data_IF_912209256183
#
_entry.id   IF_912209256183
#
_cell.length_a   1.000
_cell.length_b   1.000
_cell.length_c   1.000
_cell.angle_alpha   90.00
_cell.angle_beta   90.00
_cell.angle_gamma   90.00
#
_symmetry.space_group_name_H-M   'P 1'
#
loop_
_entity.id
_entity.type
_entity.pdbx_description
1 polymer ?
#
# COMPACT_ATOMS: atom_id res chain seq x y z
N UNK A 1 -4.86 -67.04 -44.05
CA UNK A 1 -5.11 -66.35 -43.38
C UNK A 1 -4.44 -65.22 -44.27
N UNK A 2 -5.16 -63.59 -44.35
CA UNK A 2 -4.87 -62.63 -44.93
C UNK A 2 -5.42 -61.62 -43.66
N UNK A 3 -4.81 -61.21 -42.94
CA UNK A 3 -5.14 -60.02 -42.14
C UNK A 3 -6.13 -58.55 -42.51
N UNK A 4 -7.20 -58.34 -42.30
CA UNK A 4 -7.90 -57.18 -43.15
C UNK A 4 -6.78 -55.82 -42.21
N UNK A 5 -5.81 -54.54 -43.04
CA UNK A 5 -5.47 -53.88 -42.14
C UNK A 5 -7.09 -53.30 -42.07
N UNK A 6 -7.08 -52.65 -41.02
CA UNK A 6 -7.54 -52.19 -40.64
C UNK A 6 -6.79 -50.01 -41.09
N UNK A 7 -7.77 -49.62 -42.39
CA UNK A 7 -7.62 -48.48 -42.57
C UNK A 7 -7.99 -47.13 -41.44
N UNK A 8 -7.25 -47.24 -40.22
CA UNK A 8 -7.66 -46.06 -39.79
C UNK A 8 -7.53 -44.88 -40.36
N UNK A 9 -8.30 -44.02 -41.01
CA UNK A 9 -8.08 -42.74 -41.38
C UNK A 9 -7.76 -41.95 -40.63
N UNK A 10 -6.18 -41.50 -40.92
CA UNK A 10 -5.11 -40.66 -40.51
C UNK A 10 -5.90 -39.69 -39.99
N UNK A 11 -5.59 -39.23 -38.70
CA UNK A 11 -6.14 -38.34 -37.64
C UNK A 11 -5.79 -37.28 -38.80
N UNK A 12 -6.79 -36.18 -39.37
CA UNK A 12 -6.79 -35.03 -39.99
C UNK A 12 -5.88 -34.13 -39.20
N UNK A 13 -3.92 -34.12 -39.33
CA UNK A 13 -2.83 -33.87 -38.88
C UNK A 13 -2.72 -31.90 -38.59
N UNK A 14 -4.28 -31.44 -38.11
CA UNK A 14 -4.68 -30.23 -38.07
C UNK A 14 -3.47 -29.65 -38.18
N UNK A 15 -2.48 -28.98 -38.84
CA UNK A 15 -1.46 -27.95 -39.16
C UNK A 15 -1.57 -26.90 -38.67
N UNK A 16 -2.52 -26.28 -37.92
CA UNK A 16 -2.92 -24.88 -37.46
C UNK A 16 -2.05 -24.86 -35.96
N UNK A 17 -1.06 -24.42 -36.67
CA UNK A 17 0.08 -24.16 -35.66
C UNK A 17 -0.28 -23.01 -34.26
N UNK A 18 -1.47 -22.81 -33.90
CA UNK A 18 -2.28 -21.75 -33.27
C UNK A 18 -2.04 -22.22 -32.05
N UNK A 19 -0.95 -20.80 -30.99
CA UNK A 19 -1.29 -20.97 -30.02
C UNK A 19 -2.29 -21.15 -29.00
N UNK A 20 -1.94 -22.30 -27.82
CA UNK A 20 -3.19 -22.43 -27.15
C UNK A 20 -3.13 -21.20 -25.98
N UNK A 21 -2.61 -20.35 -26.75
CA UNK A 21 -3.32 -18.90 -25.87
C UNK A 21 -2.90 -17.79 -26.92
N UNK A 22 -4.08 -16.76 -26.58
CA UNK A 22 -4.56 -15.67 -27.54
C UNK A 22 -3.94 -14.33 -26.74
N UNK A 23 -3.00 -13.98 -26.72
CA UNK A 23 -2.65 -13.43 -26.12
C UNK A 23 -3.33 -11.91 -26.36
N UNK A 24 -3.95 -11.53 -27.72
CA UNK A 24 -4.68 -10.45 -27.61
C UNK A 24 -6.23 -10.26 -27.21
N UNK A 25 -6.44 -11.43 -27.15
CA UNK A 25 -7.80 -11.78 -26.26
C UNK A 25 -7.66 -11.00 -24.80
N UNK A 26 -6.71 -12.00 -24.32
CA UNK A 26 -5.73 -11.58 -22.77
C UNK A 26 -5.73 -10.07 -22.52
N UNK A 27 -4.39 -9.18 -23.27
CA UNK A 27 -5.07 -8.14 -23.22
C UNK A 27 -6.29 -7.17 -23.13
N UNK A 28 -7.09 -7.36 -24.80
CA UNK A 28 -8.50 -6.63 -24.69
C UNK A 28 -9.28 -7.20 -23.39
N UNK A 29 -9.07 -8.35 -22.89
CA UNK A 29 -9.59 -8.72 -21.39
C UNK A 29 -9.11 -7.60 -20.32
N UNK A 30 -7.98 -7.43 -20.29
CA UNK A 30 -7.23 -6.72 -19.13
C UNK A 30 -7.32 -5.54 -19.33
N UNK A 31 -7.49 -4.48 -20.64
CA UNK A 31 -7.65 -3.68 -21.10
C UNK A 31 -9.05 -2.98 -20.52
N UNK A 32 -10.40 -4.16 -20.87
CA UNK A 32 -11.73 -3.93 -20.58
C UNK A 32 -11.62 -3.75 -18.67
N UNK A 33 -11.15 -4.55 -17.86
CA UNK A 33 -11.51 -5.03 -16.91
C UNK A 33 -10.48 -3.84 -16.22
N UNK A 34 -9.49 -2.84 -16.59
CA UNK A 34 -8.74 -1.96 -16.18
C UNK A 34 -9.57 -0.43 -16.09
N UNK A 35 -10.03 -0.81 -17.39
CA UNK A 35 -11.23 0.61 -17.48
C UNK A 35 -12.38 0.55 -16.53
N UNK A 36 -12.96 -0.33 -16.56
CA UNK A 36 -13.85 -0.77 -16.17
C UNK A 36 -13.82 -0.54 -14.35
N UNK A 37 -12.54 -0.95 -13.83
CA UNK A 37 -12.07 -0.86 -12.22
C UNK A 37 -12.31 0.52 -12.74
N UNK A 38 -11.55 1.40 -13.08
CA UNK A 38 -11.36 2.71 -12.93
C UNK A 38 -12.66 3.39 -12.75
N UNK A 39 -13.66 3.03 -13.84
CA UNK A 39 -14.73 3.50 -13.69
C UNK A 39 -15.56 3.16 -12.29
N UNK A 40 -15.27 2.50 -11.82
CA UNK A 40 -16.39 1.71 -10.78
C UNK A 40 -15.48 2.48 -9.04
N UNK A 41 -14.30 2.83 -9.86
CA UNK A 41 -13.51 3.07 -8.23
C UNK A 41 -13.59 4.51 -8.39
N UNK A 42 -14.14 5.29 -9.50
CA UNK A 42 -14.40 7.17 -9.08
C UNK A 42 -15.49 6.87 -8.98
N UNK A 43 -16.15 5.68 -9.20
CA UNK A 43 -17.83 6.20 -8.79
C UNK A 43 -17.89 5.75 -7.00
N UNK A 44 -17.23 4.74 -6.66
CA UNK A 44 -17.43 4.33 -5.24
C UNK A 44 -16.37 5.58 -4.28
N UNK A 45 -15.38 6.46 -5.39
CA UNK A 45 -15.00 7.12 -4.44
C UNK A 45 -15.79 8.44 -4.43
N UNK A 46 -16.54 8.89 -5.21
CA UNK A 46 -17.53 10.15 -5.21
C UNK A 46 -19.10 9.60 -4.02
N UNK A 47 -19.23 8.24 -3.99
CA UNK A 47 -20.17 8.28 -3.17
C UNK A 47 -19.92 7.92 -2.14
N UNK A 48 -18.42 8.03 -1.44
CA UNK A 48 -17.40 7.81 -0.52
C UNK A 48 -17.33 9.47 0.15
N UNK A 49 -17.16 10.02 -0.94
CA UNK A 49 -16.66 11.58 -0.12
C UNK A 49 -18.28 12.01 0.02
N UNK A 50 -19.62 11.33 -0.01
CA UNK A 50 -20.62 12.35 -0.35
C UNK A 50 -20.96 11.73 1.18
N UNK A 51 -20.69 10.78 1.26
CA UNK A 51 -21.02 10.23 3.38
C UNK A 51 -19.79 10.36 4.40
N UNK A 52 -18.97 11.07 4.23
CA UNK A 52 -18.16 11.68 5.00
C UNK A 52 -18.27 13.73 5.54
N UNK A 53 -18.93 13.38 6.56
CA UNK A 53 -19.29 14.74 6.83
C UNK A 53 -17.99 15.16 7.75
N UNK A 54 -17.93 17.07 6.98
CA UNK A 54 -16.71 17.58 8.07
C UNK A 54 -16.94 18.47 9.35
N UNK A 55 -18.25 18.13 9.60
CA UNK A 55 -18.89 18.55 11.35
C UNK A 55 -18.94 17.52 12.27
N UNK A 56 -18.29 17.80 13.16
CA UNK A 56 -18.30 17.01 14.37
C UNK A 56 -19.66 15.98 14.72
N UNK A 57 -19.38 14.65 15.06
CA UNK A 57 -20.86 13.73 15.40
C UNK A 57 -21.94 13.30 14.06
N UNK A 58 -21.52 14.22 13.09
CA UNK A 58 -22.32 13.86 11.56
C UNK A 58 -21.35 12.79 10.66
N UNK A 59 -22.27 12.07 9.80
CA UNK A 59 -21.72 11.48 8.69
C UNK A 59 -21.29 9.86 9.14
N UNK A 60 -20.90 9.21 8.28
CA UNK A 60 -20.34 7.63 8.59
C UNK A 60 -18.84 7.80 9.38
N UNK A 61 -18.88 7.26 10.60
CA UNK A 61 -17.76 6.61 11.28
C UNK A 61 -16.71 5.92 10.35
N UNK A 62 -15.20 6.24 10.58
CA UNK A 62 -14.17 5.42 9.96
C UNK A 62 -14.74 4.24 9.91
N UNK A 63 -14.64 3.50 10.78
CA UNK A 63 -15.22 2.01 10.69
C UNK A 63 -16.02 1.37 9.85
N UNK A 64 -17.56 2.50 9.44
CA UNK A 64 -18.53 1.81 8.48
C UNK A 64 -17.82 2.27 7.13
N UNK A 65 -17.43 3.71 6.97
CA UNK A 65 -16.62 3.95 5.55
C UNK A 65 -15.78 2.54 5.04
N UNK A 66 -15.03 1.90 6.15
CA UNK A 66 -13.96 1.13 5.94
C UNK A 66 -14.57 -0.08 5.05
N UNK A 67 -15.48 -0.36 6.15
CA UNK A 67 -16.29 -1.92 5.81
C UNK A 67 -17.43 -1.48 4.59
N UNK A 68 -17.54 -0.10 4.15
CA UNK A 68 -18.67 0.16 3.12
C UNK A 68 -17.25 -0.01 1.68
N UNK A 69 -16.30 0.87 1.84
CA UNK A 69 -15.19 0.53 0.94
C UNK A 69 -15.15 -0.93 0.22
N UNK A 70 -14.53 -1.74 1.83
CA UNK A 70 -14.25 -3.00 1.27
C UNK A 70 -15.24 -3.83 0.29
N UNK A 71 -16.81 -3.98 0.80
CA UNK A 71 -17.83 -4.27 0.07
C UNK A 71 -17.92 -3.77 -1.26
N UNK A 72 -17.57 -2.52 -1.62
CA UNK A 72 -17.57 -1.45 -2.73
C UNK A 72 -16.36 -1.92 -3.60
N UNK A 73 -15.42 -2.49 -3.20
CA UNK A 73 -14.28 -2.79 -4.04
C UNK A 73 -14.13 -4.67 -4.27
N UNK A 74 -15.13 -5.17 -3.55
CA UNK A 74 -15.76 -6.88 -3.70
C UNK A 74 -16.60 -7.10 -4.85
N UNK A 75 -17.21 -5.60 -4.76
CA UNK A 75 -18.36 -5.81 -6.53
C UNK A 75 -17.48 -5.15 -6.85
N UNK A 76 -16.61 -4.14 -7.27
CA UNK A 76 -15.49 -3.78 -8.69
C UNK A 76 -15.08 -4.93 -8.72
N UNK A 77 -14.70 -5.62 -8.09
CA UNK A 77 -13.51 -6.93 -8.56
C UNK A 77 -14.51 -7.89 -9.45
N UNK A 78 -15.34 -8.00 -9.00
CA UNK A 78 -16.45 -9.39 -9.25
C UNK A 78 -16.82 -8.38 -10.97
N UNK A 79 -17.28 -6.91 -10.91
CA UNK A 79 -18.06 -6.61 -12.05
C UNK A 79 -16.92 -6.49 -12.93
N UNK A 80 -15.63 -5.87 -12.99
CA UNK A 80 -14.42 -5.65 -13.59
C UNK A 80 -13.70 -6.83 -13.95
N UNK A 81 -13.62 -7.75 -12.95
CA UNK A 81 -12.81 -9.10 -13.49
C UNK A 81 -13.98 -9.50 -14.18
N UNK A 82 -14.66 -10.18 -13.78
CA UNK A 82 -15.72 -10.58 -14.59
C UNK A 82 -16.26 -10.20 -16.06
N UNK A 83 -16.26 -8.90 -16.16
CA UNK A 83 -16.41 -8.94 -17.77
C UNK A 83 -15.06 -8.94 -18.41
N UNK A 84 -14.12 -8.44 -17.98
CA UNK A 84 -12.39 -8.86 -18.45
C UNK A 84 -11.86 -10.24 -18.95
N UNK A 85 -12.72 -11.18 -18.33
CA UNK A 85 -12.98 -12.76 -18.28
C UNK A 85 -13.46 -12.93 -19.60
N UNK A 86 -14.94 -12.19 -19.59
CA UNK A 86 -16.02 -12.36 -20.37
C UNK A 86 -15.39 -12.36 -21.43
N UNK A 87 -14.73 -11.00 -22.38
CA UNK A 87 -14.10 -10.81 -23.23
C UNK A 87 -12.81 -11.39 -23.53
N UNK A 88 -11.66 -11.80 -22.76
CA UNK A 88 -10.88 -12.77 -22.94
C UNK A 88 -11.37 -14.14 -23.34
N UNK A 89 -12.57 -14.77 -23.10
CA UNK A 89 -12.73 -16.34 -23.56
C UNK A 89 -13.75 -15.78 -24.40
N UNK A 90 -14.34 -14.64 -24.94
CA UNK A 90 -15.18 -14.55 -26.32
C UNK A 90 -14.24 -14.04 -27.29
N UNK A 91 -12.92 -13.33 -27.20
CA UNK A 91 -11.80 -12.54 -28.20
C UNK A 91 -11.08 -13.87 -28.65
N UNK A 92 -11.22 -14.76 -27.60
CA UNK A 92 -10.23 -15.84 -28.03
C UNK A 92 -10.45 -17.12 -29.01
N UNK A 93 -9.51 -17.61 -29.89
CA UNK A 93 -9.66 -18.04 -31.35
C UNK A 93 -10.23 -19.54 -31.10
N UNK A 94 -11.21 -20.00 -31.62
CA UNK A 94 -12.31 -21.15 -31.64
C UNK A 94 -10.88 -22.57 -32.10
N UNK A 95 -11.18 -23.43 -31.46
CA UNK A 95 -10.08 -24.14 -31.59
C UNK A 95 -11.11 -25.86 -31.69
N UNK A 96 -11.48 -26.13 -33.20
CA UNK A 96 -12.17 -27.39 -33.64
C UNK A 96 -11.98 -28.22 -33.39
N UNK A 97 -10.66 -28.80 -32.99
CA UNK A 97 -9.95 -30.02 -32.73
C UNK A 97 -9.48 -30.63 -31.30
N UNK A 98 -10.49 -30.08 -30.40
CA UNK A 98 -9.76 -30.11 -29.25
C UNK A 98 -11.12 -30.57 -28.50
N UNK A 99 -10.93 -31.42 -27.44
CA UNK A 99 -11.71 -32.22 -26.72
C UNK A 99 -12.77 -31.21 -25.49
N UNK A 100 -13.68 -31.34 -25.04
CA UNK A 100 -14.05 -30.23 -24.15
C UNK A 100 -13.80 -29.94 -23.10
N UNK A 101 -13.04 -30.76 -22.49
CA UNK A 101 -12.06 -30.08 -21.13
C UNK A 101 -10.95 -29.53 -21.44
N UNK A 102 -10.45 -29.53 -22.15
CA UNK A 102 -9.29 -28.87 -22.54
C UNK A 102 -9.98 -27.04 -22.94
N UNK A 103 -10.56 -27.30 -23.91
CA UNK A 103 -11.21 -25.77 -23.84
C UNK A 103 -11.70 -25.35 -23.01
N UNK A 104 -12.43 -25.83 -22.18
CA UNK A 104 -12.70 -25.79 -20.97
C UNK A 104 -11.69 -24.74 -19.76
N UNK A 105 -10.48 -25.69 -20.11
CA UNK A 105 -9.20 -24.88 -18.97
C UNK A 105 -8.27 -23.80 -19.83
N UNK A 106 -8.45 -23.59 -21.26
CA UNK A 106 -7.70 -23.03 -21.67
C UNK A 106 -8.87 -20.97 -21.57
N UNK A 107 -10.69 -21.80 -21.53
CA UNK A 107 -11.00 -20.17 -21.27
C UNK A 107 -10.84 -19.79 -19.52
N UNK A 108 -10.78 -20.73 -19.08
CA UNK A 108 -10.54 -20.45 -17.59
C UNK A 108 -9.16 -19.33 -17.45
N UNK A 109 -8.11 -20.44 -18.04
CA UNK A 109 -6.73 -19.80 -18.14
C UNK A 109 -6.95 -18.69 -18.61
N UNK A 110 -7.30 -17.90 -19.84
CA UNK A 110 -7.63 -16.79 -20.13
C UNK A 110 -8.40 -15.59 -20.00
N UNK A 111 -9.29 -16.03 -18.69
CA UNK A 111 -9.65 -15.32 -17.85
C UNK A 111 -9.10 -14.71 -16.71
N UNK A 112 -8.26 -15.90 -16.45
CA UNK A 112 -7.13 -15.81 -14.86
C UNK A 112 -6.04 -14.58 -15.65
N UNK A 113 -5.40 -14.99 -16.70
CA UNK A 113 -3.97 -14.21 -17.61
C UNK A 113 -4.89 -12.88 -17.46
N UNK A 114 -5.87 -12.81 -18.64
CA UNK A 114 -6.77 -11.64 -18.29
C UNK A 114 -7.03 -10.31 -17.27
N UNK A 115 -7.31 -11.05 -16.20
CA UNK A 115 -7.20 -10.39 -14.68
C UNK A 115 -5.75 -10.24 -13.96
N UNK A 116 -4.49 -11.43 -14.33
CA UNK A 116 -3.60 -11.33 -13.61
C UNK A 116 -2.77 -10.04 -14.62
N UNK A 117 -2.81 -9.81 -15.76
CA UNK A 117 -2.16 -8.80 -16.71
C UNK A 117 -2.97 -7.04 -15.88
N UNK A 118 -3.87 -7.41 -15.99
CA UNK A 118 -4.75 -6.34 -15.69
C UNK A 118 -4.36 -5.46 -13.70
N UNK A 119 -4.24 -6.68 -13.09
CA UNK A 119 -3.43 -6.08 -11.65
C UNK A 119 -2.24 -6.00 -11.74
N UNK A 120 -1.55 -6.55 -12.38
CA UNK A 120 -0.04 -6.40 -12.72
C UNK A 120 0.50 -4.70 -12.88
N UNK A 121 -0.30 -4.36 -14.13
CA UNK A 121 -0.11 -3.19 -14.64
C UNK A 121 -0.99 -2.30 -13.61
N UNK A 122 -2.13 -2.89 -12.85
CA UNK A 122 -2.15 -1.59 -11.74
C UNK A 122 -1.70 -1.42 -10.76
N UNK A 123 -0.72 -2.41 -10.26
CA UNK A 123 -0.03 -2.67 -9.24
C UNK A 123 1.63 -1.97 -9.38
N UNK A 124 1.65 -2.07 -10.53
CA UNK A 124 2.95 -1.22 -11.24
C UNK A 124 2.86 1.03 -11.75
N UNK A 125 1.63 1.05 -11.92
CA UNK A 125 0.89 1.98 -12.21
C UNK A 125 0.90 2.92 -10.16
N UNK A 126 0.08 1.86 -9.85
CA UNK A 126 0.05 2.56 -8.22
C UNK A 126 1.78 2.41 -7.39
N UNK A 127 2.77 1.06 -7.72
CA UNK A 127 3.88 1.86 -6.86
C UNK A 127 4.97 2.58 -7.51
N UNK A 128 4.50 2.91 -9.31
CA UNK A 128 5.20 3.88 -10.19
C UNK A 128 5.26 5.20 -9.49
N UNK A 129 3.41 5.37 -9.09
CA UNK A 129 3.01 6.93 -8.84
C UNK A 129 3.35 7.38 -7.59
N UNK A 130 3.99 6.12 -6.53
CA UNK A 130 4.20 6.74 -5.09
C UNK A 130 5.84 7.38 -4.92
N UNK A 131 6.78 6.94 -5.85
CA UNK A 131 8.21 7.44 -6.13
C UNK A 131 8.42 8.57 -6.59
N UNK A 132 7.07 9.38 -7.45
CA UNK A 132 7.44 10.80 -7.85
C UNK A 132 7.04 11.76 -6.56
N UNK A 133 6.28 11.47 -5.40
CA UNK A 133 6.44 12.33 -4.49
C UNK A 133 7.37 12.04 -3.27
N UNK A 134 8.25 10.97 -3.62
CA UNK A 134 9.17 11.30 -2.50
C UNK A 134 10.41 12.67 -2.68
N UNK A 135 10.29 12.99 -4.15
CA UNK A 135 11.25 14.28 -4.30
C UNK A 135 11.06 15.26 -4.02
N UNK A 136 10.04 15.66 -3.83
CA UNK A 136 9.48 16.89 -3.95
C UNK A 136 8.99 17.68 -2.30
N UNK A 137 9.99 17.39 -1.48
CA UNK A 137 9.23 18.08 -0.14
C UNK A 137 8.13 19.27 -0.24
N UNK A 138 6.48 19.22 0.20
CA UNK A 138 6.07 20.49 0.16
C UNK A 138 5.13 20.27 -1.33
N UNK A 139 3.96 19.22 -0.98
CA UNK A 139 2.85 20.17 -1.89
C UNK A 139 1.94 19.29 -0.95
N UNK A 140 1.33 19.95 -0.16
CA UNK A 140 -0.16 19.51 0.41
C UNK A 140 -1.38 19.98 -1.24
N UNK A 141 -1.73 19.22 -1.58
CA UNK A 141 -2.57 19.61 -2.67
C UNK A 141 -2.67 18.55 -4.38
N UNK A 142 -1.73 17.37 -4.36
CA UNK A 142 -1.97 16.91 -5.72
C UNK A 142 -2.37 15.27 -5.60
N UNK A 143 -3.13 14.70 -4.40
CA UNK A 143 -3.46 13.03 -4.34
C UNK A 143 -5.25 13.38 -4.90
N UNK A 144 -5.47 13.76 -5.71
CA UNK A 144 -6.98 13.36 -6.39
C UNK A 144 -6.62 12.47 -7.73
N UNK A 145 -6.37 10.97 -7.23
CA UNK A 145 -6.34 9.81 -8.19
C UNK A 145 -6.90 8.88 -7.32
N UNK A 146 -7.01 8.60 -6.36
CA UNK A 146 -7.19 6.95 -5.54
C UNK A 146 -7.22 7.00 -4.04
N UNK A 147 -8.77 6.88 -3.83
CA UNK A 147 -8.94 6.50 -2.52
C UNK A 147 -8.42 5.40 -1.82
N UNK A 148 -8.14 4.83 -2.70
CA UNK A 148 -7.16 3.17 -2.78
C UNK A 148 -5.61 3.49 -1.89
N UNK A 149 -4.98 4.03 -3.20
CA UNK A 149 -3.76 4.67 -2.63
C UNK A 149 -3.19 5.15 -1.82
N UNK A 150 -4.19 6.48 -1.49
CA UNK A 150 -3.98 6.73 -0.23
C UNK A 150 -3.95 6.28 1.45
N UNK A 151 -5.04 5.32 1.57
CA UNK A 151 -4.55 4.81 2.73
C UNK A 151 -3.63 3.54 2.35
N UNK A 152 -3.05 2.78 1.58
CA UNK A 152 -1.56 2.25 0.87
C UNK A 152 -0.66 3.37 1.80
N UNK A 153 -0.62 4.14 0.90
CA UNK A 153 0.71 5.44 1.07
C UNK A 153 0.71 6.43 2.79
N UNK A 154 -0.55 6.81 3.17
CA UNK A 154 -0.44 7.07 4.69
C UNK A 154 0.08 5.75 5.93
N UNK A 155 -0.64 4.51 5.24
CA UNK A 155 -0.06 3.94 6.62
C UNK A 155 1.57 3.59 6.44
N UNK A 156 1.85 3.54 4.66
CA UNK A 156 3.30 3.27 4.81
C UNK A 156 4.31 4.79 4.95
N UNK A 157 3.92 5.53 5.11
CA UNK A 157 4.05 7.64 5.22
C UNK A 157 4.38 7.38 6.27
N UNK A 158 3.54 7.27 7.45
CA UNK A 158 3.70 7.30 8.77
C UNK A 158 4.80 6.79 9.59
N UNK A 159 5.49 5.75 9.00
CA UNK A 159 6.37 5.11 9.50
C UNK A 159 8.06 5.25 9.02
N UNK A 160 7.68 5.98 8.39
CA UNK A 160 8.82 6.84 7.69
C UNK A 160 9.29 8.17 7.58
N UNK A 161 8.42 9.03 8.05
CA UNK A 161 8.18 10.20 8.14
C UNK A 161 8.47 10.81 9.78
N UNK A 162 9.44 11.18 9.89
CA UNK A 162 10.52 11.60 11.31
C UNK A 162 11.11 10.89 12.08
N UNK A 163 12.09 10.64 11.45
CA UNK A 163 13.22 10.34 12.18
C UNK A 163 13.90 11.26 11.94
N UNK A 164 13.48 12.33 12.56
CA UNK A 164 14.20 14.18 12.85
C UNK A 164 15.73 13.85 13.06
N UNK A 165 16.69 12.97 12.24
CA UNK A 165 18.18 13.16 12.20
C UNK A 165 18.70 14.60 11.85
N UNK A 166 18.59 15.48 12.52
CA UNK A 166 18.82 16.87 12.43
C UNK A 166 19.18 17.63 13.70
N UNK A 167 20.00 17.15 15.26
CA UNK A 167 20.11 17.13 16.12
C UNK A 167 20.87 16.52 17.34
N UNK A 168 21.07 15.03 16.78
CA UNK A 168 21.73 14.03 17.62
C UNK A 168 23.14 14.20 17.01
N UNK A 169 23.43 15.25 18.27
CA UNK A 169 24.73 15.23 18.42
C UNK A 169 25.78 14.20 18.90
N UNK A 170 27.07 13.87 18.64
CA UNK A 170 27.53 12.47 18.57
C UNK A 170 27.65 12.52 19.99
N UNK A 171 27.53 10.89 20.68
CA UNK A 171 27.87 10.48 21.99
C UNK A 171 29.29 11.16 22.32
N UNK A 172 30.15 11.45 20.89
CA UNK A 172 31.28 11.65 21.76
C UNK A 172 31.62 13.42 22.05
N UNK A 173 30.34 14.36 21.83
CA UNK A 173 30.14 15.74 22.06
C UNK A 173 30.13 16.01 23.34
N UNK A 174 29.19 14.88 24.17
CA UNK A 174 28.76 15.46 25.43
C UNK A 174 30.26 14.83 26.27
N UNK A 175 31.25 14.05 25.69
CA UNK A 175 32.57 13.40 26.39
C UNK A 175 33.55 14.97 26.55
N UNK A 176 33.20 15.56 24.69
CA UNK A 176 33.96 16.55 24.84
C UNK A 176 33.80 17.94 26.10
N UNK A 177 31.88 17.73 25.81
CA UNK A 177 32.10 18.66 26.74
C UNK A 177 32.45 18.34 28.32
N UNK A 178 32.16 17.29 28.82
CA UNK A 178 32.87 16.88 30.21
C UNK A 178 34.06 17.29 30.09
N UNK A 179 34.82 17.36 29.39
CA UNK A 179 36.57 17.40 29.35
C UNK A 179 36.54 18.85 29.75
N UNK A 180 35.93 19.73 29.51
CA UNK A 180 35.92 21.84 29.63
C UNK A 180 35.19 21.80 30.62
N UNK A 181 34.48 21.08 31.29
CA UNK A 181 33.32 21.67 32.63
C UNK A 181 34.62 22.05 33.54
N UNK A 182 34.05 23.18 33.64
CA UNK A 182 34.85 24.36 34.80
C UNK A 182 34.19 24.27 35.97
N UNK A 183 34.66 24.24 37.10
CA UNK A 183 33.65 25.09 38.65
C UNK A 183 34.09 26.34 39.13
N UNK A 184 35.04 26.90 37.71
CA UNK A 184 35.20 28.10 37.82
C UNK A 184 34.43 29.57 37.49
N UNK A 185 33.08 29.01 37.17
CA UNK A 185 32.14 29.63 37.18
C UNK A 185 32.10 31.19 35.88
N UNK A 186 32.87 30.22 34.88
CA UNK A 186 33.54 30.81 33.13
C UNK A 186 31.94 31.54 32.89
N UNK A 187 31.89 32.54 32.36
CA UNK A 187 30.49 32.96 31.46
C UNK A 187 30.67 31.99 30.18
N UNK A 188 29.87 31.17 30.13
CA UNK A 188 29.40 30.46 28.70
C UNK A 188 28.74 30.94 28.15
N UNK A 189 28.66 31.30 26.80
CA UNK A 189 27.53 32.02 26.05
C UNK A 189 26.49 31.12 25.88
N UNK A 190 24.88 32.29 24.88
CA UNK A 190 23.78 31.35 25.31
C UNK A 190 23.83 30.31 24.72
N UNK A 191 23.89 30.02 23.59
CA UNK A 191 24.16 29.47 22.62
C UNK A 191 25.09 28.05 22.97
N UNK A 192 26.04 28.19 23.43
CA UNK A 192 26.45 27.10 24.15
C UNK A 192 26.03 26.34 25.35
N UNK A 193 25.50 27.31 26.23
CA UNK A 193 24.54 27.10 27.35
C UNK A 193 23.47 25.82 26.86
N UNK A 194 22.76 26.75 26.17
CA UNK A 194 21.53 25.63 24.91
C UNK A 194 22.15 24.88 24.84
N UNK A 195 23.22 24.50 23.69
CA UNK A 195 23.71 22.93 23.18
C UNK A 195 24.17 21.74 24.17
N UNK A 196 24.84 22.33 25.66
CA UNK A 196 25.35 21.68 26.55
C UNK A 196 24.13 21.00 26.93
N UNK A 197 23.10 21.86 27.20
CA UNK A 197 21.96 21.39 28.23
C UNK A 197 20.99 20.76 27.57
N UNK A 198 21.18 20.75 25.96
CA UNK A 198 20.55 19.69 25.20
C UNK A 198 21.15 18.67 25.00
N UNK A 199 22.19 18.02 24.68
CA UNK A 199 23.18 17.18 25.12
C UNK A 199 23.19 16.44 26.06
N UNK A 200 23.14 17.14 27.66
CA UNK A 200 22.79 16.43 28.27
C UNK A 200 21.39 15.68 28.67
N UNK A 201 20.23 16.39 28.09
CA UNK A 201 19.11 15.82 27.93
C UNK A 201 18.57 14.57 27.42
N UNK A 202 19.26 14.95 26.40
CA UNK A 202 19.36 13.26 24.97
C UNK A 202 19.85 12.86 25.68
N UNK A 203 21.10 12.69 26.26
CA UNK A 203 22.03 11.54 26.55
C UNK A 203 21.23 11.14 28.00
N UNK A 204 20.88 12.00 28.89
CA UNK A 204 20.13 11.10 30.00
C UNK A 204 18.77 10.62 29.60
N UNK A 205 17.96 10.76 29.09
CA UNK A 205 16.80 11.02 28.33
C UNK A 205 16.93 9.29 27.12
N UNK A 206 18.11 8.86 27.13
CA UNK A 206 18.89 8.36 26.00
C UNK A 206 19.29 6.78 27.01
N UNK A 207 19.86 7.07 27.82
CA UNK A 207 20.62 6.35 29.09
C UNK A 207 19.09 5.49 30.32
N UNK A 208 18.45 4.90 30.51
CA UNK A 208 17.33 4.88 31.60
C UNK A 208 16.78 5.79 31.92
N UNK A 209 16.70 7.24 31.56
CA UNK A 209 15.74 8.20 31.92
C UNK A 209 16.67 9.16 33.12
N UNK A 210 17.51 8.44 33.77
CA UNK A 210 18.01 9.24 34.59
C UNK A 210 19.18 10.35 34.08
N UNK A 211 19.14 11.94 35.13
CA UNK A 211 20.17 12.31 35.46
C UNK A 211 21.02 11.91 36.21
N UNK A 212 22.67 11.52 36.27
CA UNK A 212 23.59 11.70 36.72
C UNK A 212 23.71 12.91 37.50
N UNK A 213 24.29 12.69 38.80
CA UNK A 213 24.29 13.20 39.95
C UNK A 213 25.28 14.75 39.54
N UNK A 214 26.40 14.08 39.07
CA UNK A 214 27.17 15.08 38.27
C UNK A 214 26.91 16.00 37.27
N UNK A 215 25.56 15.64 36.06
CA UNK A 215 25.05 16.36 35.18
C UNK A 215 23.97 17.05 36.09
N UNK A 216 23.33 16.86 37.12
CA UNK A 216 22.71 17.61 37.74
C UNK A 216 23.50 18.86 38.23
N UNK A 217 24.37 18.41 38.81
CA UNK A 217 25.48 19.80 40.05
C UNK A 217 25.89 20.78 39.17
N UNK A 218 26.08 20.31 38.03
CA UNK A 218 26.86 21.27 36.60
C UNK A 218 25.72 21.64 35.80
N UNK A 219 24.39 21.67 35.83
CA UNK A 219 23.36 22.06 35.63
C UNK A 219 22.69 23.00 35.85
N UNK A 220 22.91 23.03 37.66
CA UNK A 220 22.58 23.84 38.72
C UNK A 220 22.87 25.15 38.99
N UNK A 221 24.73 24.74 38.46
CA UNK A 221 25.50 25.72 38.46
C UNK A 221 25.47 26.41 37.20
N UNK A 222 25.01 26.19 36.14
CA UNK A 222 24.41 26.95 34.84
C UNK A 222 23.40 28.11 35.59
N UNK A 223 22.42 26.82 35.91
CA UNK A 223 20.71 27.79 36.62
C UNK A 223 21.43 29.03 37.29
N UNK A 224 22.26 28.30 38.24
CA UNK A 224 22.37 29.16 39.20
C UNK A 224 22.86 30.96 39.07
N UNK A 225 24.05 30.26 38.09
CA UNK A 225 24.84 31.84 37.57
C UNK A 225 24.01 32.48 36.94
N UNK A 226 22.83 32.40 36.62
CA UNK A 226 21.56 32.77 35.54
C UNK A 226 20.70 33.41 35.70
N UNK A 227 19.87 32.69 36.89
CA UNK A 227 18.69 33.05 37.33
C UNK A 227 18.98 34.05 38.92
N UNK A 228 20.62 33.80 39.74
CA UNK A 228 20.59 34.33 41.01
C UNK A 228 19.63 33.32 42.15
N UNK A 229 19.55 32.09 41.63
CA UNK A 229 19.01 31.10 42.67
C UNK A 229 20.34 30.62 43.70
N UNK A 230 19.62 30.09 44.89
CA UNK A 230 21.09 29.62 45.33
C UNK A 230 20.97 28.13 44.78
N UNK A 231 21.98 27.38 44.98
CA UNK A 231 22.38 26.03 44.66
C UNK A 231 21.45 24.95 44.81
N UNK A 232 20.83 24.88 45.90
CA UNK A 232 19.74 23.98 46.04
C UNK A 232 18.08 24.31 45.73
N UNK A 233 18.33 25.20 45.34
CA UNK A 233 17.03 25.87 44.67
C UNK A 233 17.42 25.64 43.07
N UNK A 234 18.18 26.23 42.46
CA UNK A 234 18.37 25.54 41.10
C UNK A 234 18.38 24.42 41.02
N UNK A 235 18.71 23.26 41.51
CA UNK A 235 19.00 21.84 41.14
C UNK A 235 17.33 21.34 41.52
N UNK A 236 16.96 21.94 42.50
CA UNK A 236 14.96 21.39 42.49
C UNK A 236 14.52 21.80 41.34
N UNK A 237 15.16 23.08 40.55
CA UNK A 237 14.42 23.57 38.75
C UNK A 237 14.89 22.86 38.33
N UNK A 238 15.93 21.97 37.96
CA UNK A 238 16.90 21.53 36.62
C UNK A 238 15.97 19.77 37.01
N UNK A 239 15.29 19.57 38.41
CA UNK A 239 14.54 18.37 38.93
C UNK A 239 13.70 18.16 38.17
N UNK A 240 12.42 19.68 38.54
CA UNK A 240 11.15 19.58 38.12
C UNK A 240 11.14 19.63 36.33
N UNK A 241 12.30 20.43 35.69
CA UNK A 241 12.30 20.51 33.94
C UNK A 241 13.09 18.86 33.66
N UNK A 242 13.64 18.47 33.92
CA UNK A 242 14.28 17.20 33.73
C UNK A 242 12.87 15.91 33.89
N UNK A 243 12.32 16.17 35.46
CA UNK A 243 11.11 15.28 35.17
C UNK A 243 9.71 15.69 34.53
N UNK A 244 9.42 16.77 34.26
CA UNK A 244 8.63 17.21 32.86
C UNK A 244 9.04 16.83 31.72
N UNK A 245 10.16 16.79 31.29
CA UNK A 245 10.73 16.52 29.61
C UNK A 245 10.55 15.30 29.40
N UNK A 246 11.26 14.33 30.97
CA UNK A 246 10.91 12.80 30.60
C UNK A 246 9.41 12.49 30.02
N UNK A 247 8.45 13.00 31.55
CA UNK A 247 7.29 13.04 31.06
C UNK A 247 6.51 12.95 29.62
N UNK A 248 6.70 14.47 29.01
CA UNK A 248 6.85 14.81 27.66
C UNK A 248 7.05 13.61 26.75
N UNK A 249 8.04 13.07 27.00
CA UNK A 249 8.94 12.01 26.08
C UNK A 249 8.43 11.04 26.11
N UNK A 250 8.08 10.52 27.25
CA UNK A 250 7.56 9.27 27.41
C UNK A 250 6.12 9.11 27.04
N UNK A 251 5.42 10.20 27.07
CA UNK A 251 3.96 10.72 26.44
C UNK A 251 3.95 10.64 25.02
N UNK A 252 5.12 10.60 24.66
CA UNK A 252 5.12 11.43 22.91
C UNK A 252 5.46 9.43 22.46
N UNK A 253 6.62 8.81 23.27
CA UNK A 253 6.73 7.56 22.90
C UNK A 253 5.46 7.13 23.05
N UNK A 254 4.48 6.70 24.01
CA UNK A 254 3.62 5.84 23.62
C UNK A 254 2.19 6.19 22.81
N UNK A 255 2.48 7.51 22.59
CA UNK A 255 1.55 7.83 21.93
C UNK A 255 2.09 7.72 20.32
N UNK A 256 3.60 7.80 19.91
CA UNK A 256 3.74 7.20 18.25
C UNK A 256 3.74 5.74 18.74
N UNK A 257 3.72 4.86 19.59
CA UNK A 257 3.47 3.55 19.54
C UNK A 257 2.29 3.24 19.61
N UNK A 258 1.52 3.82 19.82
CA UNK A 258 -0.32 3.33 20.04
C UNK A 258 -0.79 4.06 18.23
N UNK A 259 -0.41 4.73 18.13
CA UNK A 259 -0.43 5.48 16.52
C UNK A 259 -0.08 3.86 15.35
N UNK A 260 1.62 3.85 15.96
CA UNK A 260 2.16 2.66 15.14
C UNK A 260 1.58 1.70 15.32
N UNK A 261 1.03 0.62 16.06
CA UNK A 261 0.27 0.38 16.11
C UNK A 261 -1.91 0.25 15.31
N UNK A 262 -2.56 1.09 15.54
CA UNK A 262 -3.16 1.58 14.75
C UNK A 262 -2.83 1.44 13.68
N UNK A 263 -2.38 2.12 12.72
CA UNK A 263 -1.61 2.29 11.51
C UNK A 263 -1.43 0.34 11.30
N UNK A 264 -0.66 0.18 12.36
CA UNK A 264 -0.45 -1.50 11.78
C UNK A 264 -1.52 -2.17 11.60
N UNK A 265 -2.07 -2.49 12.41
CA UNK A 265 -4.23 -3.15 13.04
C UNK A 265 -4.15 -2.70 11.39
N UNK A 266 -4.72 -1.08 11.21
CA UNK A 266 -5.60 -0.81 9.89
C UNK A 266 -4.93 -1.38 8.73
N UNK A 267 -3.31 -1.01 8.56
CA UNK A 267 -2.49 -1.91 7.22
C UNK A 267 -2.47 -3.47 7.06
N UNK A 268 -2.96 -4.16 8.30
CA UNK A 268 -2.63 -6.23 8.62
C UNK A 268 -4.44 -6.16 7.90
N UNK A 269 -5.09 -5.22 8.48
CA UNK A 269 -7.17 -5.73 8.13
C UNK A 269 -7.16 -5.54 6.74
N UNK A 270 -6.90 -4.04 6.52
CA UNK A 270 -6.88 -4.07 4.83
C UNK A 270 -6.41 -4.81 3.90
N UNK A 271 -5.13 -5.04 4.21
CA UNK A 271 -4.10 -6.15 3.55
C UNK A 271 -4.83 -7.36 2.92
N UNK A 272 -5.49 -7.58 4.50
CA UNK A 272 -6.00 -9.85 4.12
C UNK A 272 -7.36 -9.04 3.35
N UNK A 273 -8.24 -7.81 3.48
CA UNK A 273 -9.38 -8.18 2.25
C UNK A 273 -9.34 -7.51 1.27
N UNK A 274 -8.24 -6.90 0.55
CA UNK A 274 -7.91 -6.26 -0.12
C UNK A 274 -7.10 -7.90 -1.04
N UNK A 275 -6.24 -8.80 -0.12
CA UNK A 275 -6.08 -10.21 -0.51
C UNK A 275 -7.28 -11.30 -1.50
N UNK A 276 -8.37 -11.15 -0.32
CA UNK A 276 -9.73 -11.39 -0.23
C UNK A 276 -10.52 -11.43 -1.73
N UNK A 277 -10.21 -9.74 -2.18
CA UNK A 277 -11.17 -9.31 -2.88
C UNK A 277 -10.28 -9.98 -4.00
N UNK A 278 -8.90 -9.20 -3.92
CA UNK A 278 -8.47 -9.77 -5.35
C UNK A 278 -8.51 -11.54 -5.92
N UNK A 279 -8.37 -11.98 -4.95
CA UNK A 279 -9.03 -13.68 -4.93
C UNK A 279 -10.47 -13.84 -5.61
N UNK A 280 -11.44 -13.19 -5.17
CA UNK A 280 -12.44 -12.91 -5.69
C UNK A 280 -12.62 -12.52 -7.20
N UNK A 281 -11.88 -11.82 -7.52
CA UNK A 281 -11.82 -11.45 -9.17
C UNK A 281 -11.27 -12.05 -9.62
N UNK A 282 -10.31 -13.20 -9.30
CA UNK A 282 -9.66 -13.81 -10.59
C UNK A 282 -10.41 -15.26 -10.41
N UNK A 283 -11.21 -15.33 -9.38
CA UNK A 283 -12.30 -16.38 -10.07
C UNK A 283 -13.59 -15.54 -10.97
N UNK A 284 -13.94 -14.91 -10.62
CA UNK A 284 -14.76 -14.24 -11.48
C UNK A 284 -14.25 -14.31 -12.79
N UNK A 285 -13.78 -13.88 -13.29
CA UNK A 285 -12.83 -13.58 -13.88
C UNK A 285 -12.65 -15.00 -15.20
N UNK A 286 -11.68 -16.36 -14.22
CA UNK A 286 -12.07 -17.29 -15.03
C UNK A 286 -13.30 -17.72 -15.22
N UNK A 287 -14.07 -17.67 -14.39
CA UNK A 287 -15.81 -18.27 -14.63
C UNK A 287 -16.20 -17.61 -15.54
N UNK A 288 -16.70 -16.29 -15.82
CA UNK A 288 -16.61 -15.57 -16.98
C UNK A 288 -16.21 -15.70 -18.22
N UNK A 289 -15.00 -16.53 -18.02
CA UNK A 289 -14.13 -16.48 -19.66
C UNK A 289 -14.79 -17.85 -20.16
N UNK A 290 -15.24 -18.69 -19.31
CA UNK A 290 -15.96 -19.98 -19.97
C UNK A 290 -16.92 -19.90 -20.15
N UNK A 291 -18.28 -18.58 -19.88
CA UNK A 291 -19.54 -18.08 -20.66
C UNK A 291 -19.29 -17.28 -21.61
N UNK A 292 -17.89 -16.51 -21.99
CA UNK A 292 -17.39 -15.82 -23.16
C UNK A 292 -17.30 -17.05 -24.20
N UNK A 293 -16.65 -18.15 -23.89
CA UNK A 293 -15.71 -19.16 -24.79
C UNK A 293 -17.19 -19.79 -25.28
N UNK A 294 -18.15 -20.68 -25.05
CA UNK A 294 -19.24 -20.90 -25.17
C UNK A 294 -20.01 -20.16 -25.91
N UNK A 295 -20.16 -18.69 -25.74
CA UNK A 295 -21.02 -18.20 -26.89
C UNK A 295 -20.41 -17.89 -28.10
N UNK A 296 -19.21 -18.35 -27.78
CA UNK A 296 -18.12 -17.57 -29.18
C UNK A 296 -18.29 -18.93 -29.97
N UNK A 297 -18.31 -20.19 -29.26
CA UNK A 297 -18.12 -21.74 -29.90
C UNK A 297 -19.47 -22.07 -30.44
N UNK A 298 -20.64 -21.15 -29.97
CA UNK A 298 -22.34 -21.46 -30.24
C UNK A 298 -22.53 -20.99 -31.96
N UNK A 299 -22.00 -20.27 -32.43
CA UNK A 299 -21.84 -19.80 -33.77
C UNK A 299 -21.94 -20.96 -34.59
N UNK A 300 -22.47 -20.98 -35.51
CA UNK A 300 -22.94 -21.80 -36.31
C UNK A 300 -22.09 -21.28 -38.41
N UNK A 301 -21.87 -21.55 -38.60
CA UNK A 301 -21.52 -20.62 -39.91
C UNK A 301 -22.54 -20.89 -40.83
N UNK A 302 -23.16 -20.01 -41.79
CA UNK A 302 -24.02 -20.00 -42.87
C UNK A 302 -23.58 -20.27 -44.16
N UNK A 303 -23.45 -21.94 -44.66
CA UNK A 303 -22.81 -22.42 -46.07
C UNK A 303 -23.76 -21.30 -46.94
N UNK A 304 -23.39 -20.65 -47.44
CA UNK A 304 -23.48 -19.93 -49.04
C UNK A 304 -23.20 -21.45 -49.99
N UNK A 305 -24.17 -22.16 -50.27
CA UNK A 305 -24.19 -22.93 -51.18
C UNK A 305 -24.16 -22.09 -52.61
N UNK A 306 -23.40 -21.99 -53.40
CA UNK A 306 -23.46 -21.60 -54.39
C UNK A 306 -23.68 -22.84 -55.45
N UNK A 307 -24.99 -23.07 -56.00
CA UNK A 307 -25.26 -23.92 -56.63
C UNK A 307 -24.80 -23.45 -58.12
N UNK A 308 -23.71 -23.50 -58.79
CA UNK A 308 -23.91 -23.68 -60.47
C UNK A 308 -24.20 -24.61 -60.55
N UNK A 309 -25.24 -24.16 -61.40
CA UNK A 309 -26.28 -24.93 -62.05
C UNK A 309 -25.26 -24.92 -63.76
N UNK A 310 -24.65 -26.06 -63.76
CA UNK A 310 -24.54 -26.29 -65.76
C UNK A 310 -25.22 -26.45 -66.32
#
# INVERSE_FOLDING_TARGET
MIGTTENYPAALQDTSGHSGVSWAAIFAGAAAAAALSLLLLMLGAGLGFSAVSPWANEGVGAKGLGITAIIWLAVTQIIASGMGGYLAGRLRVRWASLHGDEVYFRDTAHGFLSWAVATLVTATLVAGSVSSVIGSGVQAGASVASGAATAMSSAAGSAAGNQANKGAGNGTDYFIDTLFRDDRGTAVSEDAAHGIVTRIFVRSLGNDGQLSNEDRTYLAQIVAQRTNLSQPEAEQRVDQVYTKAHQAIEDAKVKAKEAADTAAKVAAWTTLWMFITLLIGAFFASLCATFGGRRRDAVTYVDHTTTTVR
#
